data_IF_066969113640
#
_entry.id   IF_066969113640
#
_cell.length_a   1.000
_cell.length_b   1.000
_cell.length_c   1.000
_cell.angle_alpha   90.00
_cell.angle_beta   90.00
_cell.angle_gamma   90.00
#
_symmetry.space_group_name_H-M   'P 1'
#
loop_
_entity.id
_entity.type
_entity.pdbx_description
1 polymer ?
#
# COMPACT_ATOMS: atom_id res chain seq x y z
N UNK A 1 -12.35 -14.45 7.76
CA UNK A 1 -11.83 -13.22 7.95
C UNK A 1 -11.61 -12.59 9.16
N UNK A 2 -13.27 -11.85 9.72
CA UNK A 2 -13.28 -11.20 11.34
C UNK A 2 -13.55 -12.07 11.93
N UNK A 3 -14.13 -13.26 11.92
CA UNK A 3 -13.64 -14.44 12.82
C UNK A 3 -12.88 -15.61 13.31
N UNK A 4 -12.01 -15.21 12.23
CA UNK A 4 -10.58 -15.57 12.27
C UNK A 4 -9.26 -14.13 13.02
N UNK A 5 -9.78 -13.29 12.67
CA UNK A 5 -8.47 -12.17 13.65
C UNK A 5 -8.41 -12.83 14.73
N UNK A 6 -6.64 -12.59 15.06
CA UNK A 6 -6.44 -13.10 16.45
C UNK A 6 -5.39 -11.84 16.65
N UNK A 7 -5.23 -11.36 17.97
CA UNK A 7 -4.21 -10.62 18.49
C UNK A 7 -4.13 -9.00 17.38
N UNK A 8 -5.15 -8.61 16.86
CA UNK A 8 -5.10 -7.93 15.81
C UNK A 8 -4.76 -7.89 14.30
N UNK A 9 -4.77 -9.29 14.48
CA UNK A 9 -3.82 -10.21 12.90
C UNK A 9 -4.89 -10.84 12.07
N UNK A 10 -5.18 -10.73 10.87
CA UNK A 10 -5.44 -11.56 9.55
C UNK A 10 -4.50 -12.11 9.76
N UNK A 11 -4.94 -13.29 9.30
CA UNK A 11 -4.55 -14.29 8.21
C UNK A 11 -4.07 -14.26 6.83
N UNK A 12 -2.78 -14.38 6.41
CA UNK A 12 -2.14 -14.45 4.94
C UNK A 12 -2.78 -15.32 4.33
N UNK A 13 -2.97 -16.75 4.82
CA UNK A 13 -3.01 -17.96 4.07
C UNK A 13 -3.82 -18.49 4.97
N UNK A 14 -4.83 -19.36 4.04
CA UNK A 14 -5.19 -20.67 5.05
C UNK A 14 -6.99 -20.07 6.05
N UNK A 15 -6.81 -21.03 6.53
CA UNK A 15 -8.50 -20.92 7.69
C UNK A 15 -8.41 -21.59 8.89
N UNK A 16 -9.00 -21.75 10.05
CA UNK A 16 -9.33 -21.77 10.97
C UNK A 16 -7.97 -22.37 11.51
N UNK A 17 -7.36 -23.89 12.44
CA UNK A 17 -5.76 -24.50 12.91
C UNK A 17 -5.05 -24.26 11.94
N UNK A 18 -4.79 -24.22 10.94
CA UNK A 18 -4.03 -23.77 9.20
C UNK A 18 -3.88 -22.34 9.12
N UNK A 19 -4.54 -21.33 9.55
CA UNK A 19 -3.86 -19.96 9.64
C UNK A 19 -3.14 -19.45 9.86
N UNK A 20 -1.97 -18.90 8.74
CA UNK A 20 -0.76 -18.39 8.65
C UNK A 20 -0.93 -16.35 9.18
N UNK A 21 -0.85 -15.84 10.00
CA UNK A 21 -0.34 -14.87 10.72
C UNK A 21 0.99 -14.37 10.65
N UNK A 22 1.31 -13.89 9.16
CA UNK A 22 2.62 -13.71 8.85
C UNK A 22 2.73 -12.70 8.08
N UNK A 23 1.22 -11.74 7.67
CA UNK A 23 1.71 -10.52 7.13
C UNK A 23 1.57 -9.33 8.02
N UNK A 24 2.13 -8.32 8.09
CA UNK A 24 1.92 -7.32 8.92
C UNK A 24 0.97 -6.11 7.90
N UNK A 25 0.53 -6.29 6.61
CA UNK A 25 -0.03 -5.14 5.97
C UNK A 25 -1.50 -5.81 5.48
N UNK A 26 -1.96 -6.84 6.05
CA UNK A 26 -3.68 -7.60 5.73
C UNK A 26 -4.29 -6.85 6.59
N UNK A 27 -4.14 -6.52 7.97
CA UNK A 27 -5.01 -5.90 9.09
C UNK A 27 -4.55 -4.49 8.42
N UNK A 28 -3.94 -3.87 7.93
CA UNK A 28 -3.96 -2.43 7.44
C UNK A 28 -4.90 -2.23 6.38
N UNK A 29 -5.15 -2.97 5.24
CA UNK A 29 -5.80 -3.03 4.04
C UNK A 29 -7.36 -3.20 4.41
N UNK A 30 -7.65 -4.02 5.74
CA UNK A 30 -8.82 -3.97 6.03
C UNK A 30 -9.32 -2.79 6.09
N UNK A 31 -8.64 -1.24 6.76
CA UNK A 31 -9.10 -0.14 7.15
C UNK A 31 -9.12 0.61 5.56
N UNK A 32 -8.05 0.71 4.82
CA UNK A 32 -8.33 1.10 3.24
C UNK A 32 -9.86 0.25 2.13
N UNK A 33 -10.05 -1.18 2.72
CA UNK A 33 -11.24 -1.73 2.50
C UNK A 33 -12.52 -1.16 2.85
N UNK A 34 -12.22 -0.46 4.32
CA UNK A 34 -13.54 0.11 4.78
C UNK A 34 -13.83 1.30 4.51
N UNK A 35 -12.61 2.20 3.75
CA UNK A 35 -12.50 3.46 3.18
C UNK A 35 -13.37 3.31 1.26
N UNK A 36 -12.88 2.20 1.43
CA UNK A 36 -13.50 2.26 -0.57
C UNK A 36 -14.56 1.78 -0.21
N UNK A 37 -15.46 0.85 0.92
CA UNK A 37 -16.97 0.89 1.32
C UNK A 37 -17.43 2.36 1.24
N UNK A 38 -17.30 3.04 2.77
CA UNK A 38 -17.44 4.42 3.15
C UNK A 38 -17.68 5.43 1.75
N UNK A 39 -16.47 5.32 1.19
CA UNK A 39 -16.52 6.04 -0.57
C UNK A 39 -17.99 5.27 -1.67
N UNK A 40 -18.25 4.03 -1.36
CA UNK A 40 -19.29 3.58 -2.36
C UNK A 40 -20.08 3.94 -2.40
N UNK A 41 -20.69 3.95 -0.55
CA UNK A 41 -22.29 3.51 -0.17
C UNK A 41 -22.60 4.89 0.99
N UNK A 42 -21.20 5.75 1.25
CA UNK A 42 -21.64 7.21 2.20
C UNK A 42 -22.09 6.12 3.77
N UNK A 43 -22.02 4.99 4.24
CA UNK A 43 -22.67 4.18 5.29
C UNK A 43 -21.39 4.66 6.13
N UNK A 44 -21.18 5.67 6.52
CA UNK A 44 -20.01 5.91 7.75
C UNK A 44 -20.45 5.54 8.76
N UNK A 45 -21.70 5.67 9.65
CA UNK A 45 -22.05 5.32 10.49
C UNK A 45 -22.29 4.17 11.42
N UNK A 46 -22.57 3.20 9.92
CA UNK A 46 -22.76 1.52 9.90
C UNK A 46 -21.46 1.04 9.99
N UNK A 47 -20.11 1.67 9.53
CA UNK A 47 -19.07 1.21 9.51
C UNK A 47 -18.81 1.18 10.94
N UNK A 48 -18.65 2.28 11.49
CA UNK A 48 -18.18 2.43 12.54
C UNK A 48 -18.93 1.12 13.74
N UNK A 49 -20.33 1.35 13.57
CA UNK A 49 -21.48 0.41 14.26
C UNK A 49 -20.91 -1.22 14.35
N UNK A 50 -20.43 -1.47 13.22
CA UNK A 50 -19.90 -2.82 12.49
C UNK A 50 -18.55 -3.00 13.13
N UNK A 51 -17.68 -2.07 12.40
CA UNK A 51 -16.65 -2.60 12.54
C UNK A 51 -15.84 -1.57 13.34
N UNK A 52 -16.19 -0.16 14.40
CA UNK A 52 -15.19 0.22 15.32
C UNK A 52 -14.72 -0.54 16.25
N UNK A 53 -14.94 -1.69 17.00
CA UNK A 53 -14.21 -2.41 17.76
C UNK A 53 -13.62 -3.39 17.27
N UNK A 54 -13.46 -3.78 16.02
CA UNK A 54 -12.50 -4.34 15.22
C UNK A 54 -11.26 -3.36 15.21
N UNK A 55 -11.30 -1.92 14.20
CA UNK A 55 -10.49 -1.42 14.04
C UNK A 55 -9.56 -0.81 15.42
N UNK A 56 -10.35 -0.51 16.83
CA UNK A 56 -10.20 -0.37 17.58
C UNK A 56 -8.75 -0.85 18.42
N UNK A 57 -9.67 -2.05 18.35
CA UNK A 57 -8.77 -3.64 18.81
C UNK A 57 -7.55 -3.75 17.66
N UNK A 58 -7.31 -3.80 16.67
CA UNK A 58 -6.07 -4.18 15.93
C UNK A 58 -4.80 -2.93 16.52
N UNK A 59 -5.78 -1.75 16.37
CA UNK A 59 -4.68 -0.28 16.57
C UNK A 59 -4.59 -0.52 18.24
N UNK A 60 -5.04 -1.20 18.69
CA UNK A 60 -4.23 -1.11 20.31
C UNK A 60 -3.18 -2.20 20.58
N UNK A 61 -3.69 -3.25 19.50
CA UNK A 61 -2.84 -4.80 19.58
C UNK A 61 -1.81 -4.32 18.83
N UNK A 62 -1.85 -3.81 17.70
CA UNK A 62 -0.52 -3.29 17.07
C UNK A 62 0.03 -2.22 17.93
N UNK A 63 -0.30 -1.14 18.98
CA UNK A 63 0.32 -0.62 19.82
C UNK A 63 1.14 -1.49 20.78
N UNK A 64 0.33 -2.35 20.85
CA UNK A 64 1.23 -3.34 22.19
C UNK A 64 2.31 -4.15 21.60
N UNK A 65 2.21 -4.58 20.66
CA UNK A 65 3.07 -5.51 19.46
C UNK A 65 2.18 -6.58 19.76
N UNK A 66 2.46 -7.59 18.63
CA UNK A 66 1.83 -8.75 18.05
C UNK A 66 3.17 -9.91 17.56
N UNK A 67 2.28 -10.79 16.75
CA UNK A 67 3.38 -11.85 16.61
C UNK A 67 4.26 -11.03 15.25
N UNK A 68 5.05 -11.64 15.12
CA UNK A 68 6.82 -10.90 13.83
C UNK A 68 6.99 -9.57 14.28
N UNK A 69 7.18 -9.40 15.39
CA UNK A 69 7.77 -8.13 15.71
C UNK A 69 7.04 -6.78 15.43
N UNK A 70 5.13 -7.30 14.82
CA UNK A 70 4.75 -5.98 14.40
C UNK A 70 4.34 -5.09 15.74
N UNK A 71 4.86 -3.84 16.14
CA UNK A 71 4.57 -3.34 17.00
C UNK A 71 4.76 -2.17 17.36
N UNK A 72 4.28 -1.04 17.59
CA UNK A 72 4.41 0.96 17.46
C UNK A 72 5.81 0.75 18.47
N UNK A 73 6.73 1.71 18.17
CA UNK A 73 7.53 2.30 18.97
C UNK A 73 7.53 3.78 19.07
N UNK A 74 8.08 4.10 20.42
CA UNK A 74 8.15 5.17 20.73
C UNK A 74 7.83 6.51 20.12
N UNK A 75 8.66 6.30 18.65
CA UNK A 75 8.27 7.37 18.02
C UNK A 75 6.97 7.18 17.11
N UNK A 76 6.07 6.80 17.72
CA UNK A 76 4.96 6.38 16.70
C UNK A 76 5.03 5.48 15.22
N UNK A 77 5.73 4.72 14.83
CA UNK A 77 6.34 3.67 13.68
C UNK A 77 6.05 2.34 14.20
N UNK A 78 5.65 2.01 13.29
CA UNK A 78 4.89 0.66 13.20
C UNK A 78 6.49 -0.02 12.80
N UNK A 79 6.97 -1.11 13.63
CA UNK A 79 8.22 -1.93 13.55
C UNK A 79 7.37 -3.37 13.12
N UNK A 80 7.94 -4.35 12.21
CA UNK A 80 7.40 -5.32 11.71
C UNK A 80 8.55 -6.09 10.74
N UNK A 81 8.64 -7.26 11.47
CA UNK A 81 9.39 -8.32 10.70
C UNK A 81 10.33 -9.27 12.04
N UNK A 82 10.95 -10.29 11.60
CA UNK A 82 12.30 -10.58 12.21
C UNK A 82 12.88 -11.47 11.23
N UNK A 83 14.32 -11.56 12.17
CA UNK A 83 15.10 -12.19 10.46
C UNK A 83 15.22 -13.25 10.20
N UNK A 84 15.22 -13.27 8.95
CA UNK A 84 14.66 -14.57 8.20
C UNK A 84 13.15 -14.83 7.50
N UNK A 85 12.58 -13.53 7.74
CA UNK A 85 10.84 -13.98 8.08
C UNK A 85 10.52 -12.64 6.59
N UNK A 86 9.76 -12.61 5.79
CA UNK A 86 8.96 -12.00 5.03
C UNK A 86 7.65 -11.62 5.27
N UNK A 87 7.50 -10.29 5.51
CA UNK A 87 5.90 -10.13 6.49
C UNK A 87 5.21 -9.01 6.16
N UNK A 88 5.91 -8.49 4.56
CA UNK A 88 5.08 -7.84 3.72
C UNK A 88 4.89 -8.14 2.47
N UNK A 89 3.96 -7.74 1.73
CA UNK A 89 3.63 -8.21 0.29
C UNK A 89 4.64 -8.42 -0.57
N UNK A 90 5.85 -7.71 -0.41
CA UNK A 90 7.19 -8.47 -1.27
C UNK A 90 7.52 -9.79 -0.42
N UNK A 91 6.64 -10.74 -0.26
CA UNK A 91 7.27 -11.86 0.47
C UNK A 91 8.09 -13.22 0.01
N UNK A 92 8.33 -12.73 -1.32
CA UNK A 92 9.42 -14.24 -1.85
C UNK A 92 10.57 -14.96 -0.89
N UNK A 93 10.49 -15.96 -1.21
CA UNK A 93 11.71 -16.74 -0.61
C UNK A 93 12.32 -17.33 -1.56
N UNK A 94 13.12 -17.70 -1.22
CA UNK A 94 14.04 -18.74 -2.15
C UNK A 94 15.33 -19.36 -1.05
N UNK A 95 15.05 -20.93 -1.02
CA UNK A 95 16.12 -20.99 -0.24
C UNK A 95 16.22 -21.01 1.22
N UNK A 96 14.66 -20.58 1.88
CA UNK A 96 14.61 -20.53 3.38
C UNK A 96 14.97 -18.63 3.16
N UNK A 97 15.54 -17.87 2.46
CA UNK A 97 15.64 -16.63 2.69
C UNK A 97 15.03 -16.17 1.76
N UNK A 98 14.39 -14.96 2.37
CA UNK A 98 13.58 -13.38 1.77
C UNK A 98 14.52 -12.88 0.95
N UNK A 99 13.83 -12.99 -0.68
CA UNK A 99 14.85 -12.06 -1.40
C UNK A 99 14.34 -10.73 -1.34
N UNK A 100 13.50 -10.28 -1.15
CA UNK A 100 13.25 -8.67 -0.53
C UNK A 100 13.43 -8.88 1.22
N UNK A 101 14.27 -8.76 1.97
CA UNK A 101 13.98 -8.46 3.32
C UNK A 101 13.68 -7.37 3.88
N UNK A 102 12.58 -6.95 4.26
CA UNK A 102 12.02 -5.33 5.00
C UNK A 102 11.77 -5.37 6.43
N UNK A 103 12.70 -6.02 6.95
CA UNK A 103 12.11 -5.82 8.28
C UNK A 103 13.00 -4.43 9.10
N UNK A 104 11.78 -4.21 9.94
CA UNK A 104 12.07 -2.85 10.39
C UNK A 104 10.98 -1.73 10.04
N UNK A 105 11.24 0.01 10.01
CA UNK A 105 9.62 0.48 9.33
C UNK A 105 9.67 0.44 7.44
N UNK A 106 8.80 -0.12 7.57
CA UNK A 106 8.55 -0.35 6.08
C UNK A 106 7.82 0.56 6.04
N UNK A 107 8.24 1.27 4.54
CA UNK A 107 7.48 2.58 4.50
C UNK A 107 6.17 2.55 3.97
N UNK A 108 5.27 1.52 3.41
CA UNK A 108 3.98 1.27 2.91
C UNK A 108 3.26 1.05 4.60
N UNK A 109 3.89 0.10 5.19
CA UNK A 109 3.35 -0.62 6.11
C UNK A 109 3.23 0.71 7.44
N UNK A 110 4.05 1.70 7.21
CA UNK A 110 4.07 3.03 8.18
C UNK A 110 3.02 3.55 7.26
N UNK A 111 2.87 3.88 6.14
CA UNK A 111 1.70 4.75 5.21
C UNK A 111 0.54 4.19 5.77
N UNK A 112 -0.02 2.86 5.75
CA UNK A 112 -0.98 2.12 5.91
C UNK A 112 -1.32 2.31 7.15
N UNK A 113 -0.43 2.51 8.50
CA UNK A 113 -0.74 2.43 9.87
C UNK A 113 -0.77 3.73 10.19
N UNK A 114 -0.39 4.69 9.47
CA UNK A 114 -0.50 6.25 9.58
C UNK A 114 -2.68 6.62 9.20
N UNK A 115 -2.70 5.71 8.20
CA UNK A 115 -3.95 6.04 7.53
C UNK A 115 -5.00 5.50 8.39
N UNK A 116 -4.80 3.94 9.05
CA UNK A 116 -5.29 3.22 9.91
C UNK A 116 -5.70 4.06 11.10
N UNK A 117 -4.77 4.61 11.72
CA UNK A 117 -5.18 5.31 12.84
C UNK A 117 -5.68 6.51 13.05
N UNK A 118 -5.36 7.49 11.76
CA UNK A 118 -6.08 8.83 11.41
C UNK A 118 -7.35 8.27 10.53
N UNK A 119 -8.27 7.65 10.18
CA UNK A 119 -9.59 7.13 9.68
C UNK A 119 -9.76 6.35 10.79
N UNK A 120 -9.50 5.79 12.19
CA UNK A 120 -10.13 5.07 13.27
C UNK A 120 -10.22 6.54 14.10
N UNK A 121 -9.73 7.12 14.13
CA UNK A 121 -10.06 8.42 15.29
C UNK A 121 -10.66 9.69 14.69
N UNK A 122 -11.33 9.67 13.30
CA UNK A 122 -12.50 10.35 12.50
C UNK A 122 -13.52 9.74 13.23
N UNK A 123 -13.56 8.14 13.07
CA UNK A 123 -14.76 8.04 13.28
C UNK A 123 -14.74 7.67 14.54
N UNK A 124 -14.49 7.34 15.85
CA UNK A 124 -14.59 7.91 17.02
C UNK A 124 -14.89 9.35 17.62
N UNK A 125 -14.16 10.29 17.05
CA UNK A 125 -14.69 11.91 17.18
C UNK A 125 -15.91 11.17 17.12
N UNK A 126 -16.64 10.99 15.72
CA UNK A 126 -17.86 11.32 15.32
C UNK A 126 -19.40 10.18 16.20
N UNK A 127 -18.45 9.41 16.84
CA UNK A 127 -19.21 8.38 17.30
C UNK A 127 -18.75 8.18 18.76
N UNK A 128 -18.28 9.58 19.77
CA UNK A 128 -18.02 10.19 20.79
C UNK A 128 -17.34 8.89 21.66
N UNK A 129 -16.37 7.90 21.03
CA UNK A 129 -15.96 7.07 21.73
C UNK A 129 -14.40 7.94 22.29
N UNK A 130 -14.57 8.47 23.70
CA UNK A 130 -14.31 9.66 23.94
C UNK A 130 -12.35 8.88 24.48
N UNK A 131 -12.74 7.73 25.16
CA UNK A 131 -11.31 7.09 25.37
C UNK A 131 -10.34 6.99 24.41
N UNK A 132 -11.05 6.51 23.05
CA UNK A 132 -9.80 6.12 22.11
C UNK A 132 -9.35 7.36 21.75
N UNK A 133 -10.30 8.47 21.65
CA UNK A 133 -9.88 9.67 21.08
C UNK A 133 -8.78 10.13 21.92
N UNK A 134 -9.25 10.15 23.35
CA UNK A 134 -7.77 10.90 24.38
C UNK A 134 -6.78 10.23 23.87
N UNK A 135 -6.56 9.15 23.86
CA UNK A 135 -5.43 8.42 23.97
C UNK A 135 -4.73 8.29 22.76
N UNK A 136 -5.42 8.27 21.63
CA UNK A 136 -4.70 8.53 20.22
C UNK A 136 -4.57 9.99 19.58
N UNK A 137 -5.08 10.97 19.60
CA UNK A 137 -5.71 12.08 19.48
C UNK A 137 -4.03 12.97 18.83
N UNK A 138 -2.65 12.58 19.67
CA UNK A 138 -1.72 13.31 19.68
C UNK A 138 -0.61 12.76 18.46
N UNK A 139 -0.74 11.64 18.29
CA UNK A 139 0.05 10.09 18.05
C UNK A 139 0.17 11.12 16.08
N UNK A 140 -1.10 11.28 15.34
CA UNK A 140 -0.83 11.51 13.90
C UNK A 140 0.13 12.35 13.80
N UNK A 141 0.69 13.61 14.64
CA UNK A 141 1.25 14.56 14.52
C UNK A 141 2.88 14.30 14.65
N UNK A 142 2.95 13.69 15.44
CA UNK A 142 4.52 12.83 16.17
C UNK A 142 4.43 11.84 15.17
N UNK A 143 3.86 10.98 14.60
CA UNK A 143 4.00 10.32 13.58
C UNK A 143 4.67 10.73 12.58
N UNK A 144 4.03 11.99 11.83
CA UNK A 144 4.09 12.48 10.62
C UNK A 144 5.12 13.18 11.07
N UNK A 145 6.21 13.76 11.93
CA UNK A 145 7.63 14.15 11.88
C UNK A 145 8.89 13.12 11.95
N UNK A 146 8.05 11.66 13.02
CA UNK A 146 9.36 10.62 12.91
C UNK A 146 9.30 9.77 11.44
N UNK A 147 8.01 9.57 10.73
CA UNK A 147 7.84 9.03 8.98
C UNK A 147 8.94 10.05 8.41
N UNK A 148 8.61 11.52 8.69
CA UNK A 148 9.20 12.59 7.67
C UNK A 148 11.17 12.29 7.79
N UNK A 149 11.61 12.15 9.30
CA UNK A 149 12.73 11.95 9.72
C UNK A 149 13.47 10.56 9.81
N UNK A 150 12.47 9.60 9.30
CA UNK A 150 12.73 8.33 9.23
C UNK A 150 12.83 8.24 7.59
N UNK A 151 12.46 8.42 6.67
CA UNK A 151 11.59 8.33 5.38
C UNK A 151 12.44 8.93 4.70
N UNK A 152 12.58 10.19 5.01
CA UNK A 152 12.40 11.40 3.70
C UNK A 152 13.96 11.86 3.55
N UNK A 153 14.81 12.12 2.73
CA UNK A 153 16.11 12.83 2.39
C UNK A 153 16.17 13.66 1.15
N UNK A 154 16.42 14.77 1.57
CA UNK A 154 15.89 16.37 0.61
C UNK A 154 17.12 16.44 -0.44
N UNK A 155 18.04 15.78 0.00
CA UNK A 155 19.16 15.36 -1.46
C UNK A 155 18.64 14.39 -2.51
N UNK A 156 18.48 13.29 -2.08
CA UNK A 156 18.15 12.22 -3.11
C UNK A 156 16.23 12.84 -3.75
N UNK A 157 15.61 13.33 -2.71
CA UNK A 157 13.78 13.79 -3.36
C UNK A 157 12.90 12.42 -3.67
N UNK A 158 13.03 11.45 -2.45
CA UNK A 158 12.27 10.25 -2.31
C UNK A 158 12.16 9.36 -1.05
N UNK A 159 11.77 8.86 -0.61
CA UNK A 159 11.48 8.08 0.37
C UNK A 159 12.57 6.65 0.32
N UNK A 160 12.86 6.44 1.54
CA UNK A 160 13.64 5.51 2.24
C UNK A 160 12.28 3.87 1.73
N UNK A 161 12.94 2.84 0.97
CA UNK A 161 12.19 1.80 1.11
C UNK A 161 11.56 1.04 2.46
N UNK A 162 12.50 0.90 3.23
CA UNK A 162 12.62 0.76 4.37
C UNK A 162 13.68 1.03 5.56
N UNK A 163 13.83 1.37 6.88
CA UNK A 163 14.40 1.33 8.00
C UNK A 163 14.56 0.41 8.67
N UNK A 164 15.80 -0.20 8.89
CA UNK A 164 16.21 -0.94 10.09
C UNK A 164 17.57 -0.40 11.03
N UNK A 165 16.72 -0.38 12.37
CA UNK A 165 18.28 0.23 13.50
C UNK A 165 18.58 1.68 12.24
N UNK A 166 20.12 1.78 12.50
CA UNK A 166 20.33 2.76 11.95
C UNK A 166 20.79 3.27 9.93
N UNK A 167 20.15 2.09 9.57
CA UNK A 167 20.39 1.97 8.05
C UNK A 167 19.10 2.26 7.60
N UNK A 168 19.27 2.59 6.81
CA UNK A 168 17.86 3.27 5.50
C UNK A 168 18.41 2.50 4.21
N UNK A 169 17.50 1.39 3.46
CA UNK A 169 17.12 1.17 2.38
C UNK A 169 16.73 2.47 0.96
N UNK A 170 17.73 2.94 0.16
CA UNK A 170 17.36 3.71 -0.64
C UNK A 170 16.70 3.10 -2.25
N UNK A 171 17.02 2.34 -2.36
CA UNK A 171 16.15 1.43 -3.76
C UNK A 171 14.81 2.12 -4.14
N UNK A 172 14.69 3.09 -5.33
CA UNK A 172 13.68 3.30 -5.88
C UNK A 172 12.80 1.98 -6.04
N UNK A 173 11.40 1.87 -5.25
CA UNK A 173 10.54 1.03 -5.14
C UNK A 173 9.32 1.66 -5.28
N UNK A 174 7.97 0.81 -5.76
CA UNK A 174 7.12 1.56 -5.34
C UNK A 174 5.95 1.78 -4.17
N UNK A 175 7.12 1.32 -3.19
CA UNK A 175 6.07 1.16 -2.05
C UNK A 175 5.63 2.20 -1.24
N UNK A 176 6.59 3.76 -1.83
CA UNK A 176 6.36 4.65 -1.47
C UNK A 176 5.14 5.82 -2.03
N UNK A 177 4.79 5.16 -2.82
CA UNK A 177 3.42 5.27 -3.50
C UNK A 177 2.05 5.47 -2.39
N UNK A 178 2.23 4.55 -1.16
CA UNK A 178 1.77 4.29 -0.73
C UNK A 178 1.18 5.70 0.53
N UNK A 179 2.60 6.53 0.58
CA UNK A 179 2.37 7.17 1.55
C UNK A 179 1.83 8.36 0.73
N UNK A 180 2.00 8.68 -0.58
CA UNK A 180 0.81 9.57 -0.95
C UNK A 180 -0.42 9.73 -1.76
N UNK A 181 -0.68 8.21 -1.85
CA UNK A 181 -1.97 7.48 -2.30
C UNK A 181 -3.01 7.68 -1.08
N UNK A 182 -2.54 7.10 0.04
CA UNK A 182 -3.47 6.64 0.81
C UNK A 182 -4.55 8.01 1.80
N UNK A 183 -5.91 8.41 1.75
CA UNK A 183 -6.50 9.16 2.10
C UNK A 183 -5.74 10.23 3.09
N UNK A 184 -5.23 9.67 4.46
CA UNK A 184 -4.64 10.13 4.98
C UNK A 184 -2.87 9.63 4.66
N UNK A 185 -2.55 11.14 4.77
CA UNK A 185 -1.21 10.80 4.12
C UNK A 185 0.02 11.44 5.07
N UNK A 186 0.79 10.80 6.04
CA UNK A 186 1.76 11.21 6.66
C UNK A 186 2.93 12.92 6.03
N UNK A 187 2.89 13.06 4.65
CA UNK A 187 3.95 13.63 3.75
C UNK A 187 3.55 14.78 3.78
N UNK A 188 4.28 15.99 3.02
CA UNK A 188 3.14 17.34 2.89
C UNK A 188 2.84 17.18 1.21
N UNK A 189 2.46 18.28 0.26
CA UNK A 189 2.65 18.56 -0.44
C UNK A 189 4.16 18.09 -1.54
N UNK A 190 5.13 18.73 -0.78
CA UNK A 190 6.86 18.78 -2.10
C UNK A 190 6.88 17.32 -1.91
N UNK A 191 7.05 16.42 -1.10
CA UNK A 191 7.37 15.24 -1.02
C UNK A 191 6.67 14.14 -1.88
N UNK A 192 5.09 15.04 -1.61
CA UNK A 192 3.85 13.94 -2.72
C UNK A 192 4.51 14.31 -4.43
N UNK A 193 4.67 15.40 -4.52
CA UNK A 193 5.04 15.62 -6.56
C UNK A 193 6.80 14.49 -6.31
N UNK A 194 7.13 15.13 -5.19
CA UNK A 194 9.01 14.41 -5.64
C UNK A 194 8.61 12.89 -6.08
N UNK A 195 7.97 11.96 -5.03
CA UNK A 195 8.12 10.54 -5.09
C UNK A 195 7.18 10.14 -6.43
N UNK A 196 5.93 11.01 -6.66
CA UNK A 196 5.51 10.55 -7.70
C UNK A 196 6.44 11.08 -9.07
N UNK A 197 6.80 11.85 -8.72
CA UNK A 197 7.74 12.25 -10.07
C UNK A 197 8.86 10.91 -10.51
N UNK A 198 9.73 10.30 -9.22
CA UNK A 198 9.93 9.38 -9.06
C UNK A 198 9.43 7.79 -9.89
N UNK A 199 8.19 7.50 -9.33
CA UNK A 199 7.88 6.68 -9.68
C UNK A 199 7.18 6.94 -11.19
N UNK A 200 6.49 7.58 -11.73
CA UNK A 200 6.65 8.16 -13.14
C UNK A 200 7.93 7.75 -14.03
N UNK A 201 8.64 8.24 -13.76
CA UNK A 201 10.12 8.08 -14.20
C UNK A 201 10.41 7.03 -14.41
N UNK A 202 10.64 6.24 -13.66
CA UNK A 202 11.25 5.21 -13.25
C UNK A 202 10.92 3.71 -13.00
N UNK A 203 9.39 3.82 -12.59
CA UNK A 203 8.64 2.42 -12.04
C UNK A 203 7.33 2.46 -13.10
N UNK A 204 7.13 3.27 -13.45
CA UNK A 204 5.84 3.37 -14.79
C UNK A 204 6.06 2.61 -16.12
N UNK A 205 5.56 1.81 -16.39
CA UNK A 205 5.24 0.90 -17.74
C UNK A 205 3.70 0.64 -18.14
N UNK A 206 3.89 0.63 -19.23
CA UNK A 206 2.44 0.29 -19.94
C UNK A 206 1.18 -0.48 -19.43
N UNK A 207 2.20 -1.40 -18.36
CA UNK A 207 1.37 -2.74 -17.75
C UNK A 207 1.39 -2.59 -16.42
N UNK A 208 1.63 -1.53 -15.52
CA UNK A 208 1.98 -1.23 -14.18
C UNK A 208 3.54 -0.80 -13.83
N UNK A 209 3.59 -0.99 -12.40
CA UNK A 209 5.01 -0.11 -11.78
C UNK A 209 5.72 -1.47 -11.75
N UNK A 210 7.05 -1.08 -12.28
CA UNK A 210 8.51 -1.96 -11.84
C UNK A 210 8.51 -1.90 -10.17
N UNK A 211 8.86 -3.19 -10.08
CA UNK A 211 8.92 -3.32 -7.97
C UNK A 211 10.77 -2.84 -7.76
N UNK A 212 11.42 -2.49 -8.73
CA UNK A 212 12.74 -1.79 -8.02
C UNK A 212 12.96 -0.52 -9.52
N UNK A 213 13.97 0.18 -9.35
CA UNK A 213 14.16 0.64 -10.72
C UNK A 213 15.43 0.08 -11.44
N UNK A 214 15.06 0.14 -13.07
CA UNK A 214 16.46 -0.12 -13.90
C UNK A 214 17.57 0.29 -13.36
N UNK A 215 17.55 1.26 -12.99
CA UNK A 215 18.89 1.74 -12.22
C UNK A 215 19.36 1.30 -11.07
N UNK A 216 19.21 -0.05 -10.45
CA UNK A 216 19.77 -0.41 -9.60
C UNK A 216 20.03 -1.98 -9.66
N UNK A 217 21.27 -2.09 -9.32
CA UNK A 217 22.15 -3.13 -9.74
C UNK A 217 21.59 -5.03 -9.82
N UNK A 218 20.53 -4.40 -8.46
CA UNK A 218 19.51 -6.38 -8.43
C UNK A 218 18.70 -6.08 -9.36
N UNK A 219 18.13 -5.21 -10.26
CA UNK A 219 17.21 -5.03 -10.92
C UNK A 219 17.21 -6.40 -11.76
N UNK A 220 16.11 -7.30 -12.41
CA UNK A 220 15.83 -8.27 -12.41
C UNK A 220 14.55 -7.90 -13.22
N UNK A 221 14.68 -7.51 -14.82
CA UNK A 221 12.84 -7.27 -15.74
C UNK A 221 12.86 -8.37 -16.38
N UNK A 222 13.13 -9.88 -16.07
CA UNK A 222 12.44 -10.96 -16.99
C UNK A 222 11.77 -11.85 -15.64
N UNK A 223 10.24 -11.92 -15.47
CA UNK A 223 9.94 -12.83 -14.95
C UNK A 223 9.96 -14.35 -15.63
N UNK A 224 11.07 -15.43 -15.89
CA UNK A 224 10.86 -16.24 -16.56
C UNK A 224 11.58 -17.82 -16.22
N UNK A 225 11.79 -18.75 -16.22
CA UNK A 225 12.34 -19.85 -15.83
C UNK A 225 11.51 -20.80 -15.12
N UNK A 226 12.64 -21.46 -13.96
CA UNK A 226 12.03 -22.35 -13.07
C UNK A 226 11.39 -21.40 -11.66
N UNK A 227 10.78 -21.77 -11.17
CA UNK A 227 10.76 -21.53 -9.50
C UNK A 227 11.55 -20.77 -8.76
N UNK A 228 12.59 -20.57 -8.76
CA UNK A 228 13.72 -19.87 -8.09
C UNK A 228 14.13 -19.08 -8.86
N UNK A 229 14.34 -19.16 -10.12
CA UNK A 229 14.73 -17.65 -10.96
C UNK A 229 13.12 -17.19 -10.78
N UNK A 230 12.54 -16.93 -11.18
CA UNK A 230 11.08 -16.58 -10.91
C UNK A 230 10.73 -15.70 -9.51
N UNK A 231 10.61 -16.07 -8.58
CA UNK A 231 10.78 -16.01 -7.25
C UNK A 231 12.10 -14.75 -7.24
N UNK A 232 13.23 -14.79 -7.54
CA UNK A 232 14.36 -14.30 -7.21
C UNK A 232 14.24 -12.42 -8.22
N UNK A 233 13.06 -12.93 -9.51
CA UNK A 233 12.47 -11.43 -9.82
C UNK A 233 11.53 -11.46 -9.67
N UNK A 234 10.49 -11.67 -9.03
CA UNK A 234 9.00 -11.80 -8.86
C UNK A 234 9.22 -9.69 -8.13
N UNK A 235 9.97 -9.83 -6.84
CA UNK A 235 9.91 -8.37 -6.47
C UNK A 235 11.04 -7.01 -6.39
N UNK A 236 11.66 -7.84 -7.91
CA UNK A 236 12.95 -7.26 -8.07
C UNK A 236 13.12 -6.26 -9.43
N UNK A 237 12.20 -6.56 -9.89
CA UNK A 237 12.10 -5.34 -11.13
C UNK A 237 10.55 -5.73 -11.95
N UNK A 238 9.89 -7.00 -11.88
CA UNK A 238 8.72 -7.23 -12.05
C UNK A 238 7.44 -6.21 -12.00
N UNK A 239 6.72 -5.95 -13.28
CA UNK A 239 5.61 -5.34 -13.20
C UNK A 239 4.48 -6.14 -12.38
N UNK A 240 4.17 -4.57 -11.58
CA UNK A 240 2.66 -5.37 -11.19
C UNK A 240 1.60 -4.48 -11.80
N UNK A 241 -0.09 -4.48 -12.04
CA UNK A 241 -0.68 -3.90 -12.88
C UNK A 241 -1.43 -3.13 -11.25
N UNK A 242 -2.04 -3.99 -10.55
CA UNK A 242 -2.62 -2.91 -9.40
C UNK A 242 -2.28 -1.96 -8.70
N UNK A 243 -0.71 -2.05 -8.69
CA UNK A 243 0.15 -0.26 -7.96
C UNK A 243 -0.46 0.51 -8.74
N UNK A 244 -1.63 0.82 -9.88
CA UNK A 244 -1.47 1.82 -11.00
C UNK A 244 -2.77 2.21 -10.17
N UNK A 245 -3.50 1.25 -8.64
CA UNK A 245 -4.74 2.27 -8.54
C UNK A 245 -4.13 3.08 -7.35
N UNK A 246 -2.75 3.19 -6.33
CA UNK A 246 -2.36 3.97 -5.88
C UNK A 246 -1.75 5.01 -7.10
N UNK A 247 -1.35 4.40 -7.81
CA UNK A 247 -0.90 5.74 -8.79
C UNK A 247 -1.73 6.78 -9.33
N UNK A 248 -2.98 6.28 -9.33
CA UNK A 248 -4.05 6.82 -10.02
C UNK A 248 -4.45 8.10 -8.63
N UNK A 249 -4.56 7.03 -7.47
CA UNK A 249 -5.25 8.38 -6.16
C UNK A 249 -4.22 9.25 -6.05
N UNK A 250 -2.69 8.75 -6.33
CA UNK A 250 -1.71 10.36 -5.98
C UNK A 250 -1.75 11.28 -6.68
N UNK A 251 -2.03 10.83 -8.13
CA UNK A 251 -2.29 12.06 -9.43
C UNK A 251 -3.37 12.48 -9.54
N UNK A 252 -4.76 12.20 -8.84
CA UNK A 252 -5.77 12.90 -8.85
C UNK A 252 -5.88 13.65 -7.18
N UNK A 253 -5.26 13.44 -6.29
CA UNK A 253 -4.82 14.04 -5.21
C UNK A 253 -4.06 14.92 -5.26
N UNK A 254 -3.07 14.95 -6.29
CA UNK A 254 -1.86 16.48 -6.53
C UNK A 254 -2.36 17.19 -7.73
N UNK A 255 -3.13 16.90 -8.77
CA UNK A 255 -3.23 17.66 -9.43
C UNK A 255 -4.86 18.00 -10.23
N UNK A 256 -6.02 17.44 -9.53
CA UNK A 256 -7.09 17.46 -9.40
C UNK A 256 -8.00 16.36 -10.47
N UNK A 257 -8.16 17.37 -10.84
CA UNK A 257 -9.46 16.76 -12.51
C UNK A 257 -7.69 17.02 -13.69
N UNK A 258 -7.12 17.37 -13.74
CA UNK A 258 -5.86 17.30 -14.66
C UNK A 258 -5.42 16.11 -14.97
N UNK A 259 -5.51 15.12 -13.53
CA UNK A 259 -4.80 13.75 -13.59
C UNK A 259 -5.24 12.81 -14.17
N UNK A 260 -7.07 13.42 -14.97
CA UNK A 260 -7.61 12.43 -15.57
C UNK A 260 -7.14 11.78 -17.07
N UNK A 261 -6.59 12.76 -17.60
CA UNK A 261 -5.40 12.81 -19.12
C UNK A 261 -4.70 11.51 -18.93
N UNK A 262 -3.91 11.78 -17.82
CA UNK A 262 -2.66 11.00 -17.76
C UNK A 262 -3.45 8.96 -17.24
N UNK A 263 -3.83 9.04 -16.14
CA UNK A 263 -4.60 8.08 -16.08
C UNK A 263 -5.28 7.56 -16.82
N UNK A 264 -6.33 8.04 -17.88
CA UNK A 264 -7.10 7.27 -18.56
C UNK A 264 -6.20 6.19 -19.44
N UNK A 265 -4.86 7.46 -20.19
CA UNK A 265 -4.08 6.99 -21.19
C UNK A 265 -3.31 5.58 -20.79
N UNK A 266 -2.97 5.64 -19.26
CA UNK A 266 -2.45 4.48 -18.78
C UNK A 266 -3.96 3.31 -18.82
N UNK A 267 -4.99 3.55 -18.27
CA UNK A 267 -6.18 2.69 -18.41
C UNK A 267 -6.57 2.01 -19.67
N UNK A 268 -6.41 2.86 -20.85
CA UNK A 268 -6.82 2.92 -22.02
C UNK A 268 -5.55 1.31 -22.57
N UNK A 269 -4.07 1.43 -21.96
CA UNK A 269 -3.17 0.45 -22.82
C UNK A 269 -3.46 -0.79 -22.27
N UNK A 270 -4.34 -1.09 -21.46
CA UNK A 270 -5.06 -2.11 -20.92
C UNK A 270 -6.01 -3.16 -21.93
N UNK A 271 -6.71 -2.27 -23.00
CA UNK A 271 -7.30 -2.96 -23.89
C UNK A 271 -6.51 -4.11 -24.80
N UNK A 272 -5.64 -3.99 -24.76
CA UNK A 272 -4.53 -4.87 -25.80
C UNK A 272 -4.38 -6.17 -24.88
N UNK A 273 -4.14 -6.12 -23.82
CA UNK A 273 -4.02 -7.63 -23.02
C UNK A 273 -5.19 -8.50 -22.87
N UNK A 274 -6.69 -7.92 -22.98
CA UNK A 274 -7.82 -8.12 -22.59
C UNK A 274 -8.22 -9.77 -22.81
N UNK A 275 -7.07 -10.03 -24.48
CA UNK A 275 -6.66 -11.56 -24.64
C UNK A 275 -5.61 -11.57 -24.82
N UNK A 276 -4.69 -11.75 -23.91
CA UNK A 276 -3.52 -12.13 -24.32
C UNK A 276 -3.07 -13.19 -23.11
N UNK A 277 -3.40 -13.27 -22.06
CA UNK A 277 -3.08 -14.66 -21.19
C UNK A 277 -4.28 -15.25 -21.12
N UNK A 278 -5.58 -14.59 -21.17
CA UNK A 278 -7.00 -14.52 -21.20
C UNK A 278 -8.00 -14.06 -21.64
N UNK A 279 -9.37 -14.62 -21.56
CA UNK A 279 -10.24 -13.72 -22.24
C UNK A 279 -10.90 -12.87 -20.86
N UNK A 280 -10.64 -11.26 -20.92
CA UNK A 280 -11.30 -10.58 -20.64
C UNK A 280 -10.58 -10.05 -18.58
N UNK A 281 -9.50 -11.02 -18.69
CA UNK A 281 -8.46 -10.95 -17.78
C UNK A 281 -6.87 -10.33 -17.83
N UNK A 282 -6.46 -10.19 -16.60
CA UNK A 282 -5.12 -9.40 -16.79
C UNK A 282 -4.38 -10.39 -16.01
N UNK A 283 -3.10 -10.82 -16.41
CA UNK A 283 -2.28 -11.76 -15.16
C UNK A 283 -1.97 -10.95 -14.46
N UNK A 284 -0.88 -11.56 -13.23
CA UNK A 284 -0.68 -11.62 -11.99
C UNK A 284 0.46 -10.63 -11.95
N UNK A 285 1.41 -10.42 -12.93
CA UNK A 285 2.44 -9.94 -13.08
C UNK A 285 3.12 -9.61 -14.56
N UNK A 286 3.91 -8.58 -14.83
CA UNK A 286 4.72 -8.46 -16.54
C UNK A 286 5.78 -8.73 -15.76
N UNK A 287 6.85 -9.01 -17.54
CA UNK A 287 8.21 -8.29 -17.28
C UNK A 287 8.49 -6.78 -16.93
N UNK A 288 9.56 -6.69 -16.48
CA UNK A 288 9.83 -5.18 -15.94
C UNK A 288 10.52 -4.68 -17.55
N UNK A 289 10.98 -5.20 -18.46
CA UNK A 289 11.66 -4.94 -19.76
C UNK A 289 10.73 -5.17 -21.03
N UNK A 290 10.47 -4.18 -21.75
CA UNK A 290 10.53 -4.66 -23.61
C UNK A 290 10.14 -5.96 -23.62
N UNK A 291 9.10 -7.13 -24.02
CA UNK A 291 7.46 -6.45 -24.60
C UNK A 291 7.02 -6.54 -23.67
N UNK A 292 7.47 -6.80 -22.21
CA UNK A 292 6.17 -6.64 -20.77
C UNK A 292 5.61 -7.80 -21.00
N UNK A 293 6.05 -9.17 -21.02
CA UNK A 293 4.90 -9.92 -21.43
C UNK A 293 4.48 -10.52 -19.89
N UNK A 294 3.02 -11.42 -19.96
CA UNK A 294 2.57 -11.45 -19.09
C UNK A 294 3.01 -12.81 -18.23
N UNK A 295 3.06 -12.81 -16.83
CA UNK A 295 3.30 -13.93 -15.96
C UNK A 295 2.42 -14.16 -14.75
N UNK A 296 3.31 -15.05 -14.12
CA UNK A 296 2.10 -15.71 -13.09
C UNK A 296 0.88 -16.16 -13.22
N UNK A 297 0.21 -15.92 -12.43
CA UNK A 297 -1.41 -16.59 -12.55
C UNK A 297 -2.55 -15.94 -13.85
N UNK A 298 -2.70 -16.22 -14.35
CA UNK A 298 -3.73 -16.41 -15.73
C UNK A 298 -4.52 -14.87 -15.54
N UNK A 299 -5.30 -14.44 -14.38
CA UNK A 299 -6.14 -14.16 -13.41
C UNK A 299 -6.02 -13.84 -12.14
N UNK A 300 -6.10 -12.58 -11.88
CA UNK A 300 -5.64 -12.15 -10.52
C UNK A 300 -6.37 -10.75 -9.81
N UNK A 301 -7.13 -11.48 -8.97
CA UNK A 301 -8.35 -10.56 -8.49
C UNK A 301 -8.07 -9.26 -8.23
N UNK A 302 -6.57 -8.69 -7.70
CA UNK A 302 -6.48 -6.94 -7.40
C UNK A 302 -5.92 -6.44 -8.84
N UNK A 303 -5.39 -7.15 -9.60
CA UNK A 303 -5.31 -6.22 -11.10
C UNK A 303 -6.36 -5.75 -11.48
N UNK A 304 -7.69 -6.96 -11.33
CA UNK A 304 -8.95 -6.81 -11.78
C UNK A 304 -9.64 -5.26 -11.24
N UNK A 305 -9.39 -6.07 -9.95
CA UNK A 305 -10.28 -5.07 -9.14
C UNK A 305 -9.62 -3.46 -9.34
N UNK A 306 -8.00 -2.52 -9.00
CA UNK A 306 -7.55 -1.99 -9.30
C UNK A 306 -8.27 -1.30 -10.76
N UNK A 307 -8.13 -2.07 -11.86
CA UNK A 307 -8.47 -1.01 -13.06
C UNK A 307 -10.24 -1.48 -13.31
N UNK A 308 -10.83 -1.98 -12.45
CA UNK A 308 -12.05 -1.50 -12.20
C UNK A 308 -12.42 -0.26 -11.49
N UNK A 309 -11.64 -0.29 -10.31
CA UNK A 309 -11.60 1.35 -9.79
C UNK A 309 -11.10 2.47 -10.18
N UNK A 310 -9.89 2.34 -11.23
CA UNK A 310 -9.35 3.11 -11.74
C UNK A 310 -10.50 3.35 -13.18
N UNK A 311 -11.37 2.77 -13.38
CA UNK A 311 -12.12 3.25 -14.31
C UNK A 311 -13.50 3.93 -14.01
N UNK A 312 -13.89 3.11 -12.62
CA UNK A 312 -15.04 3.86 -11.72
C UNK A 312 -14.47 5.25 -11.39
N UNK A 313 -13.06 5.87 -11.06
CA UNK A 313 -12.55 7.28 -10.49
C UNK A 313 -13.15 7.56 -11.96
N UNK A 314 -12.67 7.58 -13.20
CA UNK A 314 -12.69 7.92 -14.63
C UNK A 314 -13.93 8.31 -14.60
N UNK A 315 -14.95 7.46 -14.61
CA UNK A 315 -16.53 7.38 -14.77
C UNK A 315 -17.11 8.70 -13.84
N UNK A 316 -16.85 8.64 -12.59
CA UNK A 316 -17.29 9.37 -11.37
C UNK A 316 -15.96 10.31 -10.75
N UNK A 317 -15.46 11.00 -12.01
CA UNK A 317 -14.43 11.97 -11.45
C UNK A 317 -14.92 13.18 -10.05
N UNK A 318 -15.99 13.49 -10.67
CA UNK A 318 -17.05 14.53 -9.73
C UNK A 318 -16.64 14.17 -8.38
N UNK A 319 -17.58 12.87 -8.38
CA UNK A 319 -17.57 12.26 -6.57
C UNK A 319 -17.05 12.03 -6.18
N UNK A 320 -15.75 11.04 -6.93
CA UNK A 320 -14.01 10.80 -6.32
C UNK A 320 -13.63 11.92 -5.83
N UNK A 321 -13.33 13.41 -6.87
CA UNK A 321 -12.69 14.42 -6.63
C UNK A 321 -13.29 15.41 -5.17
N UNK A 322 -14.81 14.91 -4.67
CA UNK A 322 -15.47 15.28 -3.53
C UNK A 322 -14.85 14.99 -2.38
N UNK A 323 -14.70 13.53 -2.35
CA UNK A 323 -14.15 12.62 -1.64
C UNK A 323 -12.62 12.96 -1.44
N UNK A 324 -11.96 13.03 -2.24
CA UNK A 324 -10.53 13.44 -2.15
C UNK A 324 -10.70 14.84 -0.90
N UNK A 325 -11.25 15.95 -1.41
CA UNK A 325 -11.52 17.29 -0.70
C UNK A 325 -11.90 16.91 0.63
N UNK A 326 -12.64 16.13 1.00
CA UNK A 326 -13.01 15.79 2.44
C UNK A 326 -12.15 14.88 2.91
N UNK A 327 -11.58 14.24 2.41
CA UNK A 327 -10.07 13.41 3.38
C UNK A 327 -9.12 14.52 3.53
N UNK A 328 -8.39 15.47 2.21
CA UNK A 328 -7.53 15.94 2.63
C UNK A 328 -7.53 17.49 3.61
N UNK A 329 -8.92 17.67 3.94
CA UNK A 329 -8.81 18.99 4.74
C UNK A 329 -9.53 18.62 6.17
N UNK A 330 -9.72 17.01 6.47
CA UNK A 330 -10.05 16.60 7.79
C UNK A 330 -8.60 15.57 8.23
N UNK A 331 -7.52 15.21 7.59
CA UNK A 331 -6.54 15.21 7.48
C UNK A 331 -5.36 16.24 7.80
N UNK A 332 -5.41 16.95 8.01
CA UNK A 332 -4.95 18.41 8.61
C UNK A 332 -4.83 18.62 9.84
N UNK A 333 -5.47 17.49 10.80
CA UNK A 333 -6.37 17.50 12.03
C UNK A 333 -5.25 16.79 12.71
#
# INVERSE_FOLDING_TARGET
MLGEMKNGLFPNLGQGDNAAYNSADASLWFFWALQQYELMTGKRNEIWKNYGKYMTGIIDNFARGTLNNIKMHDNGLLWSGEPGKAVTWMDAVVNGKPVTPRSGYAVEINALWYNAVCYTLELAKGNNNKSFVAKWTDWPEKFRQSFTESFWDQQKGYLADYVTGETKDWAVRPNMLFAVSLPYSPVDQHIKSSVLNFVQQELLTPRGLRTLSPKNSAYKGTYFGNQEERDLAYHQGTVWPWLLGAFADAHFKLYGKKAKKLVKAIFDTFEEVMTEAGIGTISEVYDGDPPYKAGGAISQAWNIAELLRIKWMLDNTDIYMKYVKQKSAKGQL
#
